data_IF_254187817000
#
_entry.id   IF_254187817000
#
_cell.length_a   1.000
_cell.length_b   1.000
_cell.length_c   1.000
_cell.angle_alpha   90.00
_cell.angle_beta   90.00
_cell.angle_gamma   90.00
#
_symmetry.space_group_name_H-M   'P 1'
#
loop_
_entity.id
_entity.type
_entity.pdbx_description
1 polymer ?
#
# COMPACT_ATOMS: atom_id res chain seq x y z
N UNK A 1 -6.39 -9.77 -27.70
CA UNK A 1 -5.50 -9.72 -26.12
C UNK A 1 -6.72 -10.46 -26.03
N UNK A 2 -6.33 -11.73 -24.91
CA UNK A 2 -7.28 -13.05 -24.33
C UNK A 2 -7.94 -11.80 -23.06
N UNK A 3 -9.58 -11.74 -22.87
CA UNK A 3 -10.16 -11.49 -21.91
C UNK A 3 -9.59 -12.24 -20.94
N UNK A 4 -9.47 -11.93 -19.34
CA UNK A 4 -9.16 -12.16 -17.80
C UNK A 4 -10.61 -12.14 -17.59
N UNK A 5 -10.71 -13.66 -16.65
CA UNK A 5 -12.09 -13.84 -16.09
C UNK A 5 -12.20 -12.63 -14.83
N UNK A 6 -13.38 -12.07 -14.01
CA UNK A 6 -13.73 -11.48 -13.05
C UNK A 6 -13.04 -11.53 -11.69
N UNK A 7 -12.35 -12.68 -11.64
CA UNK A 7 -11.85 -13.03 -10.29
C UNK A 7 -10.24 -12.36 -10.62
N UNK A 8 -10.13 -12.85 -11.67
CA UNK A 8 -8.40 -11.95 -12.25
C UNK A 8 -8.36 -11.08 -12.13
N UNK A 9 -9.00 -10.31 -12.93
CA UNK A 9 -9.60 -8.43 -13.36
C UNK A 9 -9.70 -7.63 -11.71
N UNK A 10 -10.52 -8.70 -10.29
CA UNK A 10 -10.74 -7.63 -9.19
C UNK A 10 -9.31 -7.64 -8.63
N UNK A 11 -8.46 -9.00 -8.79
CA UNK A 11 -7.24 -9.24 -8.16
C UNK A 11 -5.96 -8.30 -8.32
N UNK A 12 -5.85 -8.45 -9.60
CA UNK A 12 -5.61 -7.08 -10.29
C UNK A 12 -5.30 -5.68 -9.50
N UNK A 13 -7.02 -5.29 -9.96
CA UNK A 13 -7.67 -4.02 -9.41
C UNK A 13 -7.06 -3.88 -7.82
N UNK A 14 -6.94 -5.06 -7.08
CA UNK A 14 -6.48 -4.69 -5.90
C UNK A 14 -5.33 -4.35 -5.51
N UNK A 15 -4.48 -4.74 -6.52
CA UNK A 15 -2.53 -4.97 -6.49
C UNK A 15 -2.96 -3.24 -6.78
N UNK A 16 -3.37 -2.71 -8.49
CA UNK A 16 -3.13 -1.66 -8.47
C UNK A 16 -3.40 -0.47 -7.80
N UNK A 17 -4.83 -0.91 -7.10
CA UNK A 17 -5.51 0.37 -5.72
C UNK A 17 -3.96 0.30 -4.94
N UNK A 18 -3.76 -0.41 -4.29
CA UNK A 18 -2.18 0.06 -3.50
C UNK A 18 -1.62 0.24 -3.73
N UNK A 19 -0.75 0.21 -4.98
CA UNK A 19 0.18 0.91 -5.67
C UNK A 19 -0.03 2.58 -5.89
N UNK A 20 -1.01 2.66 -6.30
CA UNK A 20 -1.61 4.23 -6.32
C UNK A 20 -2.13 4.78 -5.36
N UNK A 21 -2.45 4.50 -4.48
CA UNK A 21 -2.86 4.65 -2.79
C UNK A 21 -4.51 5.35 -3.19
N UNK A 22 -4.86 4.54 -4.05
CA UNK A 22 -6.17 5.20 -3.97
C UNK A 22 -7.17 3.98 -3.23
N UNK A 23 -7.89 4.86 -1.65
CA UNK A 23 -8.21 3.87 -1.28
C UNK A 23 -9.74 3.52 -1.18
N UNK A 24 -10.79 4.98 -1.76
CA UNK A 24 -11.81 4.11 -2.43
C UNK A 24 -11.95 2.92 -3.31
N UNK A 25 -11.07 2.63 -4.16
CA UNK A 25 -10.96 2.09 -5.49
C UNK A 25 -10.47 0.83 -4.53
N UNK A 26 -9.71 0.82 -3.96
CA UNK A 26 -9.14 -0.35 -2.76
C UNK A 26 -10.21 -1.28 -2.34
N UNK A 27 -11.52 -0.18 -1.47
CA UNK A 27 -12.53 -0.44 -0.58
C UNK A 27 -13.64 -1.64 -2.36
N UNK A 28 -14.08 -0.64 -3.44
CA UNK A 28 -14.56 -1.16 -4.06
C UNK A 28 -14.11 -2.55 -4.54
N UNK A 29 -12.75 -2.81 -4.76
CA UNK A 29 -12.57 -4.28 -5.61
C UNK A 29 -12.48 -4.91 -4.50
N UNK A 30 -12.01 -5.11 -3.48
CA UNK A 30 -11.96 -6.13 -2.17
C UNK A 30 -13.62 -6.31 -2.12
N UNK A 31 -14.93 -5.77 -1.66
CA UNK A 31 -15.97 -6.14 -2.28
C UNK A 31 -16.57 -6.59 -3.27
N UNK A 32 -15.94 -6.01 -4.67
CA UNK A 32 -16.66 -6.99 -5.51
C UNK A 32 -15.59 -8.38 -5.63
N UNK A 33 -14.13 -8.78 -5.18
CA UNK A 33 -13.70 -9.79 -5.47
C UNK A 33 -14.28 -10.81 -4.25
N UNK A 34 -14.95 -10.59 -2.86
CA UNK A 34 -15.38 -11.19 -2.02
C UNK A 34 -16.91 -11.72 -2.58
N UNK A 35 -17.36 -10.99 -3.12
CA UNK A 35 -18.94 -11.18 -4.06
C UNK A 35 -18.67 -12.28 -5.22
N UNK A 36 -17.35 -12.08 -5.22
CA UNK A 36 -16.77 -13.29 -6.82
C UNK A 36 -16.40 -14.74 -5.94
N UNK A 37 -16.24 -14.55 -4.81
CA UNK A 37 -15.82 -15.90 -3.64
C UNK A 37 -14.24 -16.27 -3.74
N UNK A 38 -13.62 -14.67 -3.66
CA UNK A 38 -12.42 -14.63 -3.78
C UNK A 38 -12.06 -14.92 -1.97
N UNK A 39 -11.17 -15.48 -1.95
CA UNK A 39 -11.28 -16.01 -0.13
C UNK A 39 -10.15 -14.98 0.61
N UNK A 40 -10.07 -14.47 1.31
CA UNK A 40 -9.21 -13.21 2.16
C UNK A 40 -8.18 -13.82 2.47
N UNK A 41 -7.32 -14.72 2.17
CA UNK A 41 -6.32 -15.22 1.97
C UNK A 41 -5.51 -14.93 0.51
N UNK A 42 -6.60 -14.74 -0.02
CA UNK A 42 -6.06 -14.72 -1.84
C UNK A 42 -5.79 -12.98 -1.47
N UNK A 43 -6.27 -12.27 -1.48
CA UNK A 43 -6.56 -10.99 -0.99
C UNK A 43 -5.42 -10.38 -0.32
N UNK A 44 -5.38 -11.23 1.09
CA UNK A 44 -4.34 -10.76 1.36
C UNK A 44 -2.85 -10.98 0.89
N UNK A 45 -2.69 -12.06 0.27
CA UNK A 45 -1.23 -12.40 -0.82
C UNK A 45 -1.51 -11.65 -1.60
N UNK A 46 -2.41 -10.84 -2.07
CA UNK A 46 -2.28 -9.79 -3.39
C UNK A 46 -1.43 -8.37 -2.65
N UNK A 47 -2.41 -8.71 -1.70
CA UNK A 47 -1.78 -6.92 -0.62
C UNK A 47 -0.07 -6.91 -0.06
N UNK A 48 0.25 -8.11 0.18
CA UNK A 48 1.52 -8.22 0.73
C UNK A 48 2.25 -8.14 -0.74
N UNK A 49 2.12 -8.93 -1.69
CA UNK A 49 2.81 -8.51 -3.21
C UNK A 49 2.60 -7.39 -3.28
N UNK A 50 1.36 -6.51 -3.50
CA UNK A 50 1.43 -4.93 -4.27
C UNK A 50 2.36 -4.12 -2.69
N UNK A 51 1.81 -4.84 -1.48
CA UNK A 51 2.82 -3.71 -0.57
C UNK A 51 4.71 -3.57 -0.78
N UNK A 52 5.43 -4.82 -1.37
CA UNK A 52 6.74 -4.73 -1.67
C UNK A 52 6.72 -3.70 -2.65
N UNK A 53 5.92 -4.19 -3.77
CA UNK A 53 6.06 -2.74 -5.04
C UNK A 53 5.70 -1.30 -4.80
N UNK A 54 4.99 -0.84 -3.59
CA UNK A 54 4.57 0.23 -2.78
C UNK A 54 5.97 0.88 -2.21
N UNK A 55 6.59 -0.08 -1.49
CA UNK A 55 7.71 0.08 -1.01
C UNK A 55 8.75 0.43 -1.99
N UNK A 56 9.19 -0.15 -3.13
CA UNK A 56 10.24 0.48 -4.21
C UNK A 56 9.83 1.30 -4.71
N UNK A 57 8.50 1.76 -5.24
CA UNK A 57 7.86 3.38 -5.82
C UNK A 57 8.29 4.50 -4.70
N UNK A 58 7.94 4.36 -3.50
CA UNK A 58 7.52 5.30 -2.46
C UNK A 58 9.30 5.27 -1.72
N UNK A 59 10.07 3.99 -1.66
CA UNK A 59 11.41 4.59 -1.45
C UNK A 59 11.88 5.36 -2.37
N UNK A 60 11.65 5.11 -3.48
CA UNK A 60 12.81 5.94 -4.91
C UNK A 60 12.57 7.61 -4.46
N UNK A 61 11.08 7.66 -4.31
CA UNK A 61 10.27 9.19 -4.26
C UNK A 61 11.13 9.62 -2.66
N UNK A 62 11.12 8.98 -1.90
CA UNK A 62 11.50 9.48 -0.38
C UNK A 62 13.46 9.72 -0.97
N UNK A 63 13.99 8.81 -1.58
CA UNK A 63 15.70 8.87 -1.67
C UNK A 63 15.82 10.23 -2.76
N UNK A 64 15.05 10.54 -3.54
CA UNK A 64 14.96 11.84 -3.91
C UNK A 64 15.03 12.80 -3.18
N UNK A 65 13.71 13.03 -2.16
CA UNK A 65 13.39 13.71 -1.50
C UNK A 65 14.81 13.96 -0.45
N UNK A 66 15.58 12.65 0.25
CA UNK A 66 16.32 12.86 1.22
C UNK A 66 18.03 14.12 0.26
N UNK A 67 18.04 13.57 -0.67
CA UNK A 67 19.06 13.64 -1.99
C UNK A 67 18.50 15.38 -1.74
N UNK A 68 17.74 15.55 -2.46
CA UNK A 68 16.94 17.18 -2.23
C UNK A 68 17.72 18.53 -1.25
N UNK A 69 17.17 17.53 0.31
CA UNK A 69 17.33 17.82 1.46
C UNK A 69 18.82 17.74 1.98
N UNK A 70 19.74 16.84 1.43
CA UNK A 70 21.06 16.67 1.79
C UNK A 70 20.97 16.04 3.03
N UNK A 71 19.79 15.40 3.19
CA UNK A 71 19.76 14.38 4.36
C UNK A 71 20.59 12.94 4.51
N UNK A 72 21.28 12.59 5.76
CA UNK A 72 21.88 11.74 5.48
C UNK A 72 21.18 10.45 5.64
N UNK A 73 21.51 9.06 5.35
CA UNK A 73 19.93 8.00 5.66
C UNK A 73 19.78 8.07 6.67
N UNK A 74 18.64 8.37 7.03
CA UNK A 74 18.49 8.32 8.80
C UNK A 74 18.44 7.33 9.03
N UNK A 75 18.59 6.16 10.28
CA UNK A 75 18.22 4.87 10.63
C UNK A 75 16.76 5.01 10.66
N UNK A 76 16.32 3.68 9.86
CA UNK A 76 14.85 3.75 9.78
C UNK A 76 14.11 3.94 10.66
N UNK A 77 13.12 4.66 11.00
CA UNK A 77 12.04 4.79 11.56
C UNK A 77 11.23 3.66 11.67
N UNK A 78 11.45 2.82 12.49
CA UNK A 78 10.60 1.69 13.00
C UNK A 78 9.57 2.11 13.43
N UNK A 79 8.10 1.06 13.06
CA UNK A 79 7.07 1.16 13.07
C UNK A 79 6.55 1.40 14.68
N UNK A 80 7.73 1.57 15.75
CA UNK A 80 7.09 1.87 17.25
C UNK A 80 8.14 2.97 17.77
N UNK A 81 8.37 4.07 16.65
CA UNK A 81 8.67 5.42 16.89
C UNK A 81 7.48 6.54 16.56
N UNK A 82 6.74 5.79 16.71
CA UNK A 82 5.15 7.38 17.08
C UNK A 82 6.14 8.25 17.66
N UNK A 83 5.88 9.50 17.34
CA UNK A 83 6.22 10.38 17.62
C UNK A 83 5.12 11.04 19.33
N UNK A 84 5.14 10.54 20.10
CA UNK A 84 4.43 11.31 21.13
C UNK A 84 5.00 13.02 20.99
N UNK A 85 4.02 13.49 21.16
CA UNK A 85 4.15 14.88 21.13
C UNK A 85 4.83 15.22 22.93
N UNK A 86 5.06 16.05 22.98
CA UNK A 86 5.76 16.50 24.11
C UNK A 86 4.84 16.58 25.22
N UNK A 87 3.79 16.80 24.77
CA UNK A 87 2.58 16.92 25.91
C UNK A 87 1.71 15.76 25.84
N UNK A 88 2.13 15.04 25.55
CA UNK A 88 1.41 13.61 25.72
C UNK A 88 0.35 13.27 25.47
N UNK A 89 -0.61 14.26 24.15
CA UNK A 89 -1.77 14.13 23.34
C UNK A 89 -1.47 13.74 22.68
N UNK A 90 -2.17 12.67 22.25
CA UNK A 90 -2.34 11.95 21.09
C UNK A 90 -2.95 13.02 19.96
N UNK A 91 -2.60 12.84 18.32
CA UNK A 91 -3.23 13.63 17.72
C UNK A 91 -4.73 13.01 17.33
N UNK A 92 -5.89 13.67 17.23
CA UNK A 92 -7.11 12.80 17.27
C UNK A 92 -7.26 12.50 15.82
#
# INVERSE_FOLDING_TARGET
MPELDARTKELVAIGVSVVINCQPCLNHHIKKAQSLNVSNDEIIAVLKLAKGIDELVSGKVMEYAEKLLNMKPTESLKPNDAVVREDGVACC
#
